data_IF_120402857137
#
_entry.id   IF_120402857137
#
_cell.length_a   1.000
_cell.length_b   1.000
_cell.length_c   1.000
_cell.angle_alpha   90.00
_cell.angle_beta   90.00
_cell.angle_gamma   90.00
#
_symmetry.space_group_name_H-M   'P 1'
#
loop_
_entity.id
_entity.type
_entity.pdbx_description
1 polymer ?
#
# COMPACT_ATOMS: atom_id res chain seq x y z
N UNK A 1 -32.33 -6.53 1.58
CA UNK A 1 -33.96 -6.34 0.93
C UNK A 1 -34.55 -5.17 1.46
N UNK A 2 -35.06 -4.03 0.87
CA UNK A 2 -36.03 -3.26 1.69
C UNK A 2 -37.66 -3.64 1.37
N UNK A 3 -38.09 -3.43 2.51
CA UNK A 3 -39.76 -4.68 2.04
C UNK A 3 -40.60 -3.53 2.89
N UNK A 4 -41.89 -3.68 2.60
CA UNK A 4 -42.86 -2.73 3.44
C UNK A 4 -42.24 -1.55 2.61
N UNK A 5 -42.10 -1.15 1.71
CA UNK A 5 -42.04 0.25 0.94
C UNK A 5 -43.56 0.82 0.45
N UNK A 6 -43.72 1.78 0.60
CA UNK A 6 -45.68 2.38 0.04
C UNK A 6 -45.18 2.37 -1.55
N UNK A 7 -46.58 2.28 -2.34
CA UNK A 7 -46.91 2.66 -3.69
C UNK A 7 -46.22 4.43 -3.78
N UNK A 8 -45.47 4.83 -4.46
CA UNK A 8 -44.80 6.01 -5.03
C UNK A 8 -43.64 5.92 -5.79
N UNK A 9 -43.45 7.08 -5.78
CA UNK A 9 -41.77 7.55 -6.93
C UNK A 9 -41.06 7.97 -5.71
N UNK A 10 -39.85 6.61 -5.67
CA UNK A 10 -38.44 7.31 -4.65
C UNK A 10 -36.89 7.57 -5.78
N UNK A 11 -36.51 8.22 -4.84
CA UNK A 11 -35.06 8.51 -5.28
C UNK A 11 -34.25 7.42 -3.94
N UNK A 12 -32.70 7.15 -4.48
CA UNK A 12 -32.46 5.87 -3.83
C UNK A 12 -30.87 6.65 -3.73
N UNK A 13 -30.85 7.15 -2.23
CA UNK A 13 -29.49 7.20 -1.88
C UNK A 13 -29.05 5.91 -1.13
N UNK A 14 -27.16 5.89 -1.04
CA UNK A 14 -26.55 5.55 -0.06
C UNK A 14 -25.79 6.01 1.08
N UNK A 15 -25.37 6.25 2.05
CA UNK A 15 -24.61 6.75 2.89
C UNK A 15 -23.98 5.62 3.63
N UNK A 16 -22.45 5.81 3.83
CA UNK A 16 -21.69 5.54 4.59
C UNK A 16 -20.75 6.53 5.75
N UNK A 17 -21.98 6.32 7.06
CA UNK A 17 -22.05 7.39 7.72
C UNK A 17 -21.41 7.04 8.84
N UNK A 18 -20.27 7.70 9.15
CA UNK A 18 -19.08 7.20 10.60
C UNK A 18 -19.16 7.99 11.44
N UNK A 19 -19.63 8.67 11.64
CA UNK A 19 -20.33 9.51 12.92
C UNK A 19 -21.72 9.12 13.38
N UNK A 20 -22.74 8.68 12.68
CA UNK A 20 -23.82 8.12 13.17
C UNK A 20 -24.78 9.74 13.49
N UNK A 21 -24.47 10.34 12.39
CA UNK A 21 -25.50 11.57 12.74
C UNK A 21 -26.68 11.31 11.69
N UNK A 22 -26.84 10.47 10.73
CA UNK A 22 -27.78 10.64 9.37
C UNK A 22 -27.96 11.16 8.71
N UNK A 23 -26.24 12.03 8.17
CA UNK A 23 -26.74 13.24 7.13
C UNK A 23 -25.16 12.65 6.46
N UNK A 24 -24.97 13.48 5.21
CA UNK A 24 -23.57 13.56 4.58
C UNK A 24 -23.34 14.99 5.21
N UNK A 25 -22.27 14.63 6.37
CA UNK A 25 -21.42 16.02 6.80
C UNK A 25 -19.91 16.01 6.52
N UNK A 26 -19.31 14.90 6.06
CA UNK A 26 -18.35 14.93 6.09
C UNK A 26 -17.83 14.73 4.74
N UNK A 27 -16.55 15.26 3.94
CA UNK A 27 -16.22 14.73 3.00
C UNK A 27 -15.20 13.11 2.98
N UNK A 28 -14.81 12.85 4.32
CA UNK A 28 -14.58 11.59 4.09
C UNK A 28 -15.89 10.17 4.04
N UNK A 29 -17.14 10.65 4.83
CA UNK A 29 -18.06 9.89 3.61
C UNK A 29 -18.20 9.27 2.37
N UNK A 30 -18.36 8.10 2.60
CA UNK A 30 -19.16 7.40 0.94
C UNK A 30 -20.59 7.51 0.20
N UNK A 31 -20.66 8.66 -0.11
CA UNK A 31 -22.41 8.27 -0.76
C UNK A 31 -22.34 7.73 -2.08
N UNK A 32 -23.77 7.17 -2.23
CA UNK A 32 -23.76 6.73 -3.30
C UNK A 32 -25.51 7.13 -3.82
N UNK A 33 -25.64 7.13 -5.35
CA UNK A 33 -27.03 7.71 -5.28
C UNK A 33 -27.30 6.74 -6.82
N UNK A 34 -28.46 7.61 -7.09
CA UNK A 34 -29.30 6.56 -8.27
C UNK A 34 -29.57 8.39 -9.00
N UNK A 35 -29.49 8.29 -10.65
CA UNK A 35 -29.96 9.58 -10.91
C UNK A 35 -31.44 9.15 -11.12
N UNK A 36 -31.51 8.36 -11.69
CA UNK A 36 -33.25 7.55 -11.86
C UNK A 36 -34.07 7.48 -10.81
N UNK A 37 -35.29 7.80 -10.90
CA UNK A 37 -36.68 7.58 -10.09
C UNK A 37 -36.84 5.99 -10.04
N UNK A 38 -37.11 5.71 -8.67
CA UNK A 38 -37.63 4.19 -8.77
C UNK A 38 -39.02 4.11 -8.39
N UNK A 39 -39.77 2.92 -9.21
CA UNK A 39 -41.06 2.93 -8.77
C UNK A 39 -40.82 1.55 -8.54
N UNK A 40 -40.91 0.99 -7.00
CA UNK A 40 -41.67 -0.33 -6.92
C UNK A 40 -42.69 -0.66 -7.48
N UNK A 41 -42.87 -2.14 -7.61
CA UNK A 41 -44.03 -2.49 -8.11
C UNK A 41 -43.54 -4.08 -7.71
N UNK A 42 -44.92 -4.90 -7.92
CA UNK A 42 -44.72 -6.58 -7.32
C UNK A 42 -45.62 -7.39 -8.51
N UNK A 43 -44.83 -8.29 -9.26
CA UNK A 43 -45.58 -9.36 -9.96
C UNK A 43 -45.58 -10.83 -9.57
N UNK A 44 -46.13 -11.42 -9.64
CA UNK A 44 -46.39 -13.30 -9.88
C UNK A 44 -45.53 -13.83 -10.62
N UNK A 45 -44.38 -14.72 -9.92
CA UNK A 45 -43.56 -15.41 -10.49
C UNK A 45 -43.51 -16.40 -9.85
N UNK A 46 -42.63 -17.48 -10.87
CA UNK A 46 -42.37 -19.26 -10.56
C UNK A 46 -41.20 -19.48 -10.27
N UNK A 47 -40.44 -19.42 -9.28
CA UNK A 47 -39.29 -20.59 -9.32
C UNK A 47 -39.13 -22.07 -9.14
N UNK A 48 -37.74 -22.36 -9.15
CA UNK A 48 -37.69 -23.74 -9.51
C UNK A 48 -36.83 -24.31 -8.19
N UNK A 49 -37.75 -24.68 -6.98
CA UNK A 49 -36.68 -24.74 -5.78
C UNK A 49 -35.98 -26.53 -6.19
N UNK A 50 -35.11 -26.62 -5.73
CA UNK A 50 -34.70 -28.37 -6.20
C UNK A 50 -34.47 -28.41 -4.41
N UNK A 51 -35.12 -29.82 -4.28
CA UNK A 51 -34.85 -30.45 -2.71
C UNK A 51 -33.66 -31.58 -3.16
N UNK A 52 -32.77 -31.95 -1.95
CA UNK A 52 -31.85 -33.32 -2.08
C UNK A 52 -32.17 -34.14 -1.33
N UNK A 53 -31.71 -35.87 -1.77
CA UNK A 53 -31.56 -36.60 -0.37
C UNK A 53 -30.36 -36.77 -0.11
N UNK A 54 -29.07 -36.05 -0.89
CA UNK A 54 -28.00 -35.76 0.27
C UNK A 54 -27.17 -34.73 -0.90
N UNK A 55 -25.93 -34.61 -0.17
CA UNK A 55 -24.95 -33.46 -1.18
C UNK A 55 -24.65 -33.96 -2.23
N UNK A 56 -25.00 -34.63 -3.44
CA UNK A 56 -24.85 -35.11 -4.69
C UNK A 56 -25.88 -35.61 -5.32
N UNK A 57 -27.27 -35.52 -4.42
CA UNK A 57 -28.21 -36.62 -5.24
C UNK A 57 -29.52 -35.77 -5.19
N UNK A 58 -30.03 -35.30 -6.31
CA UNK A 58 -31.68 -34.24 -5.91
C UNK A 58 -32.27 -34.93 -6.28
N UNK A 59 -33.32 -34.76 -5.23
CA UNK A 59 -35.30 -35.50 -4.78
C UNK A 59 -35.80 -35.45 -6.01
N UNK A 60 -36.40 -34.40 -5.81
CA UNK A 60 -36.77 -33.15 -6.89
C UNK A 60 -36.91 -32.19 -7.49
N UNK A 61 -37.51 -31.46 -7.76
CA UNK A 61 -37.79 -30.10 -8.39
C UNK A 61 -38.90 -29.88 -8.64
N UNK A 62 -39.19 -29.07 -7.61
CA UNK A 62 -40.82 -28.21 -7.89
C UNK A 62 -40.68 -26.69 -8.05
N UNK A 63 -41.99 -26.18 -8.85
CA UNK A 63 -42.39 -24.99 -9.17
C UNK A 63 -42.89 -24.22 -8.06
N UNK A 64 -41.87 -23.26 -7.66
CA UNK A 64 -43.10 -23.12 -6.07
C UNK A 64 -43.30 -21.33 -6.66
N UNK A 65 -44.65 -20.95 -6.19
CA UNK A 65 -44.70 -19.96 -6.96
C UNK A 65 -44.44 -18.67 -5.61
N UNK A 66 -44.21 -17.18 -6.05
CA UNK A 66 -43.83 -16.35 -5.71
C UNK A 66 -44.27 -15.01 -5.68
N UNK A 67 -43.66 -13.84 -4.85
CA UNK A 67 -43.80 -12.22 -5.13
C UNK A 67 -42.99 -12.33 -5.63
N UNK A 68 -42.06 -11.86 -7.13
CA UNK A 68 -40.98 -10.97 -7.40
C UNK A 68 -41.46 -9.92 -6.96
N UNK A 69 -40.03 -9.19 -6.33
CA UNK A 69 -40.18 -7.31 -6.20
C UNK A 69 -39.51 -7.06 -6.87
N UNK A 70 -39.88 -5.45 -7.45
CA UNK A 70 -39.20 -4.91 -8.58
C UNK A 70 -38.94 -3.77 -8.42
N UNK A 71 -38.56 -2.97 -9.25
CA UNK A 71 -36.89 -3.52 -9.58
C UNK A 71 -35.95 -4.03 -8.34
N UNK A 72 -35.35 -5.32 -8.57
CA UNK A 72 -34.35 -6.25 -8.13
C UNK A 72 -32.95 -6.15 -8.40
N UNK A 73 -32.33 -5.50 -9.55
CA UNK A 73 -31.03 -5.15 -10.12
C UNK A 73 -30.77 -3.95 -9.87
N UNK A 74 -30.93 -2.92 -8.71
CA UNK A 74 -30.28 -1.85 -8.36
C UNK A 74 -28.95 -1.99 -7.90
N UNK A 75 -28.17 -1.23 -8.68
CA UNK A 75 -26.83 -0.93 -8.57
C UNK A 75 -26.15 0.10 -7.97
N UNK A 76 -26.07 0.94 -6.82
CA UNK A 76 -25.52 2.22 -6.54
C UNK A 76 -24.06 1.30 -6.36
N UNK A 77 -23.51 3.16 -6.67
CA UNK A 77 -21.76 2.69 -6.81
C UNK A 77 -21.45 4.26 -6.02
N UNK A 78 -20.95 3.54 -4.84
CA UNK A 78 -20.28 4.56 -3.60
C UNK A 78 -19.18 5.58 -4.47
N UNK A 79 -18.86 6.36 -3.47
CA UNK A 79 -18.03 7.28 -4.12
C UNK A 79 -17.58 8.35 -3.02
N UNK A 80 -16.40 8.89 -2.45
CA UNK A 80 -15.80 9.46 -1.91
C UNK A 80 -15.73 11.51 -2.44
N UNK A 81 -16.28 12.25 -1.86
CA UNK A 81 -16.32 13.29 -2.52
C UNK A 81 -14.83 13.68 -2.61
N UNK A 82 -13.86 13.83 -3.55
CA UNK A 82 -12.45 14.65 -3.52
C UNK A 82 -12.22 15.69 -2.96
N UNK A 83 -11.00 15.46 -1.75
CA UNK A 83 -10.09 16.84 -1.20
C UNK A 83 -9.42 17.41 -1.92
N UNK A 84 -10.07 18.85 -2.44
CA UNK A 84 -9.33 19.68 -3.37
C UNK A 84 -8.58 21.05 -2.37
N UNK A 85 -9.08 20.70 -1.55
CA UNK A 85 -8.05 21.45 -0.44
C UNK A 85 -6.63 21.12 -0.26
N UNK A 86 -5.98 21.81 -1.12
CA UNK A 86 -4.11 21.21 -0.25
C UNK A 86 -3.31 21.94 1.14
N UNK A 87 -3.15 20.79 1.70
CA UNK A 87 -2.80 21.44 2.73
C UNK A 87 -1.57 20.67 3.45
N UNK A 88 -0.16 21.00 4.37
CA UNK A 88 0.61 20.34 4.78
C UNK A 88 -0.62 19.50 5.52
N UNK A 89 -0.52 17.64 5.80
CA UNK A 89 -1.17 17.74 6.70
C UNK A 89 -0.21 17.01 7.81
N UNK A 90 0.73 16.40 7.44
CA UNK A 90 1.23 15.85 8.49
C UNK A 90 3.03 15.77 7.68
N UNK A 91 4.01 15.67 8.76
CA UNK A 91 5.37 15.72 8.13
C UNK A 91 5.97 14.75 8.94
N UNK A 92 7.08 13.95 8.99
CA UNK A 92 7.22 12.82 10.26
C UNK A 92 9.12 11.94 9.83
N UNK A 93 9.74 12.03 10.38
CA UNK A 93 10.81 11.21 10.41
C UNK A 93 11.10 10.28 10.88
N UNK A 94 10.58 8.82 11.03
CA UNK A 94 10.91 7.67 11.52
C UNK A 94 11.99 6.83 11.72
N UNK A 95 12.89 7.11 10.34
CA UNK A 95 14.49 6.56 10.79
C UNK A 95 14.95 7.52 10.34
N UNK A 96 16.43 7.92 10.94
CA UNK A 96 17.04 8.56 10.42
C UNK A 96 17.40 9.51 8.46
N UNK A 97 17.69 7.97 8.27
CA UNK A 97 17.82 7.82 6.35
C UNK A 97 16.52 8.26 5.85
N UNK A 98 15.24 8.48 6.40
CA UNK A 98 14.29 8.92 5.68
C UNK A 98 13.33 9.43 6.04
N UNK A 99 12.66 10.54 5.50
CA UNK A 99 11.23 11.77 5.86
C UNK A 99 10.40 11.36 5.17
N UNK A 100 8.96 12.26 5.39
CA UNK A 100 7.80 11.79 4.85
C UNK A 100 7.22 13.00 4.87
N UNK A 101 6.55 13.30 3.72
CA UNK A 101 5.72 14.48 3.55
C UNK A 101 4.35 14.04 3.08
N UNK A 102 3.24 14.50 4.08
CA UNK A 102 1.64 14.17 3.59
C UNK A 102 0.69 15.85 3.11
N UNK A 103 0.41 15.45 1.89
CA UNK A 103 -0.73 16.36 1.65
C UNK A 103 -2.31 15.83 1.85
N UNK A 104 -3.06 16.86 2.06
CA UNK A 104 -4.62 16.26 2.10
C UNK A 104 -5.22 16.37 0.88
N UNK A 105 -4.52 16.95 -0.15
CA UNK A 105 -5.03 16.56 -1.60
C UNK A 105 -4.20 16.24 -2.55
N UNK A 106 -4.34 16.10 -3.57
CA UNK A 106 -3.79 15.55 -5.01
C UNK A 106 -2.78 16.64 -5.44
N UNK A 107 -1.65 17.29 -5.80
CA UNK A 107 -0.96 18.10 -5.96
C UNK A 107 -0.15 17.75 -7.65
N UNK A 108 -0.55 18.46 -8.59
CA UNK A 108 0.41 18.65 -9.62
C UNK A 108 1.65 18.71 -9.91
N UNK A 109 2.40 19.47 -8.93
CA UNK A 109 3.64 19.61 -9.10
C UNK A 109 4.15 18.76 -7.09
N UNK A 110 5.56 18.70 -6.67
CA UNK A 110 6.27 18.64 -6.30
C UNK A 110 6.48 19.49 -5.35
N UNK A 111 6.92 19.59 -3.39
CA UNK A 111 7.22 20.55 -3.34
C UNK A 111 8.60 21.08 -3.22
N UNK A 112 9.08 22.31 -3.30
CA UNK A 112 10.25 22.55 -3.59
C UNK A 112 10.96 22.51 -1.94
N UNK A 113 11.70 22.04 -1.51
CA UNK A 113 12.92 21.85 -0.51
C UNK A 113 14.26 22.90 -0.17
N UNK A 114 14.35 23.27 0.58
CA UNK A 114 15.54 23.98 0.65
C UNK A 114 15.83 24.02 1.80
N UNK A 115 17.23 23.18 1.96
CA UNK A 115 18.02 22.68 3.42
C UNK A 115 18.33 23.95 4.24
N UNK A 116 18.07 24.28 5.52
CA UNK A 116 18.27 25.95 6.27
C UNK A 116 19.35 24.97 6.45
N UNK A 117 20.24 23.97 7.11
CA UNK A 117 21.07 23.21 8.17
C UNK A 117 22.03 22.11 7.50
N UNK A 118 21.60 22.06 6.29
CA UNK A 118 22.18 20.98 4.96
C UNK A 118 22.05 21.44 3.84
N UNK A 119 22.80 21.17 2.86
CA UNK A 119 22.84 21.61 1.17
C UNK A 119 21.44 20.60 0.07
N UNK A 120 20.48 21.14 -0.09
CA UNK A 120 19.40 20.42 -0.49
C UNK A 120 19.74 19.62 -1.96
N UNK A 121 20.79 20.54 -2.52
CA UNK A 121 20.60 19.74 -3.86
C UNK A 121 21.60 18.31 -4.19
N UNK A 122 20.57 18.08 -5.16
CA UNK A 122 20.79 16.41 -5.02
C UNK A 122 20.42 15.32 -4.10
N UNK A 123 20.31 15.93 -2.58
CA UNK A 123 20.42 15.53 -1.11
C UNK A 123 19.67 13.95 -1.28
N UNK A 124 18.69 13.95 -2.36
CA UNK A 124 17.27 12.73 -1.70
C UNK A 124 17.50 11.98 -3.00
N UNK A 125 16.60 10.81 -2.42
CA UNK A 125 16.18 9.97 -3.79
C UNK A 125 14.34 10.47 -3.26
N UNK A 126 13.78 10.39 -3.84
CA UNK A 126 12.08 10.91 -4.16
C UNK A 126 11.02 10.13 -4.45
N UNK A 127 10.38 9.35 -3.65
CA UNK A 127 9.51 7.93 -4.02
C UNK A 127 7.82 8.74 -3.62
N UNK A 128 7.31 9.08 -4.37
CA UNK A 128 6.26 9.67 -4.36
C UNK A 128 4.80 8.81 -4.68
N UNK A 129 3.98 9.21 -4.07
CA UNK A 129 2.45 8.64 -4.65
C UNK A 129 2.07 8.99 -6.09
N UNK A 130 0.87 8.29 -6.64
CA UNK A 130 0.43 8.64 -7.65
C UNK A 130 0.16 10.21 -7.69
N UNK A 131 -0.52 11.21 -6.70
CA UNK A 131 -1.13 11.93 -6.90
C UNK A 131 -0.51 13.17 -5.81
N UNK A 132 0.77 12.91 -5.72
CA UNK A 132 2.04 13.60 -5.47
C UNK A 132 1.17 13.52 -3.71
N UNK A 133 0.34 13.49 -3.14
CA UNK A 133 -0.14 13.26 -1.73
C UNK A 133 0.71 12.51 -0.44
N UNK A 134 1.54 11.66 -1.32
CA UNK A 134 2.55 10.70 -0.30
C UNK A 134 3.84 10.98 -0.54
N UNK A 135 4.71 11.67 -0.17
CA UNK A 135 6.40 12.02 -0.68
C UNK A 135 6.80 11.47 0.38
N UNK A 136 7.99 10.30 -0.08
CA UNK A 136 9.09 10.11 0.35
C UNK A 136 10.61 10.40 0.51
N UNK A 137 11.09 10.83 1.22
CA UNK A 137 12.81 11.43 0.76
C UNK A 137 13.85 10.75 1.45
N UNK A 138 14.40 9.60 0.54
CA UNK A 138 15.49 9.10 0.97
C UNK A 138 16.96 10.10 1.05
N UNK A 139 17.50 9.95 2.51
CA UNK A 139 18.93 10.86 2.10
C UNK A 139 20.02 10.20 1.46
N UNK A 140 20.53 10.71 0.72
CA UNK A 140 21.63 9.96 -0.03
C UNK A 140 23.17 10.09 0.78
N UNK A 141 23.13 11.08 1.46
CA UNK A 141 24.30 11.69 2.11
C UNK A 141 24.53 10.77 3.63
N UNK A 142 24.89 9.67 4.34
CA UNK A 142 25.91 9.64 5.48
C UNK A 142 25.55 10.70 6.36
N UNK A 143 26.27 11.81 5.47
CA UNK A 143 25.83 12.84 6.76
C UNK A 143 25.28 13.88 7.38
N UNK A 144 23.94 13.90 6.11
CA UNK A 144 22.29 14.09 6.32
C UNK A 144 22.12 13.03 7.18
N UNK A 145 21.78 12.12 7.22
CA UNK A 145 21.66 10.50 8.20
C UNK A 145 22.07 10.83 9.70
N UNK A 146 23.13 11.40 9.88
CA UNK A 146 23.87 11.97 10.86
C UNK A 146 23.20 13.17 11.67
N UNK A 147 22.71 13.85 11.06
CA UNK A 147 21.77 15.42 12.14
C UNK A 147 20.80 14.44 12.47
N UNK A 148 20.80 15.30 13.78
CA UNK A 148 19.46 14.50 14.51
C UNK A 148 18.32 15.53 14.09
N UNK A 149 18.63 16.31 13.88
CA UNK A 149 17.17 17.64 13.08
C UNK A 149 17.57 18.09 12.19
N UNK A 150 16.57 17.77 11.04
CA UNK A 150 17.28 18.51 10.07
C UNK A 150 15.95 19.92 9.66
N UNK A 151 16.67 20.90 9.82
CA UNK A 151 15.94 22.31 9.07
C UNK A 151 15.65 22.09 7.99
N UNK A 152 14.45 22.65 7.46
CA UNK A 152 14.41 23.28 6.09
C UNK A 152 13.06 23.67 5.62
N UNK A 153 12.73 24.50 4.95
CA UNK A 153 12.10 25.34 4.66
C UNK A 153 11.18 24.56 3.15
N UNK A 154 10.11 24.61 2.91
CA UNK A 154 9.17 23.58 2.06
C UNK A 154 8.46 24.96 0.99
N UNK A 155 8.60 24.84 0.35
CA UNK A 155 8.00 25.67 -1.22
C UNK A 155 6.54 24.70 -1.67
N UNK A 156 5.22 24.87 -1.34
CA UNK A 156 4.37 24.20 -1.81
C UNK A 156 2.88 24.78 -2.53
N UNK A 157 1.68 24.96 -2.74
CA UNK A 157 0.93 25.17 -3.46
C UNK A 157 -0.33 25.41 -2.35
N UNK A 158 -0.78 25.94 -1.87
CA UNK A 158 -2.15 26.46 -0.87
C UNK A 158 -2.56 27.01 -1.22
N UNK A 159 -4.15 27.16 -0.98
CA UNK A 159 -5.27 27.46 -1.81
C UNK A 159 -5.66 28.65 -0.32
N UNK A 160 -6.00 29.90 -0.85
CA UNK A 160 -6.44 31.24 -0.49
C UNK A 160 -7.72 31.05 -0.20
N UNK A 161 -8.32 32.36 0.21
CA UNK A 161 -9.98 32.43 0.97
C UNK A 161 -10.89 32.04 -0.42
N UNK A 162 -10.42 32.24 -1.45
CA UNK A 162 -11.08 32.04 -2.80
C UNK A 162 -11.03 30.86 -3.40
N UNK A 163 -10.37 29.87 -2.95
CA UNK A 163 -9.77 28.70 -3.32
C UNK A 163 -8.83 28.45 -4.21
N UNK A 164 -7.88 29.71 -4.72
CA UNK A 164 -7.05 29.84 -5.97
C UNK A 164 -5.28 29.37 -4.69
N UNK A 165 -4.67 28.91 -5.72
CA UNK A 165 -3.37 28.12 -5.36
C UNK A 165 -2.50 29.07 -5.31
N UNK A 166 -2.28 29.60 -4.13
CA UNK A 166 -1.28 30.35 -4.11
C UNK A 166 -0.08 29.54 -3.58
N UNK A 167 1.62 30.08 -3.99
CA UNK A 167 2.83 29.75 -3.10
C UNK A 167 2.96 29.92 -1.43
N UNK A 168 3.41 29.19 -0.27
CA UNK A 168 3.59 28.83 0.52
C UNK A 168 4.51 28.34 0.73
N UNK A 169 5.65 29.10 1.92
CA UNK A 169 6.37 28.86 2.58
C UNK A 169 6.14 28.08 4.27
N UNK A 170 6.54 26.96 4.15
CA UNK A 170 6.60 26.81 5.66
C UNK A 170 8.22 26.49 6.34
N UNK A 171 8.44 26.42 7.28
CA UNK A 171 9.52 25.51 7.88
C UNK A 171 9.35 24.45 8.88
N UNK A 172 10.04 23.51 8.22
CA UNK A 172 9.96 22.12 9.19
C UNK A 172 11.20 21.83 9.95
N UNK A 173 11.05 21.43 10.97
CA UNK A 173 12.32 20.60 12.13
C UNK A 173 11.68 19.44 12.15
N UNK A 174 12.46 18.79 11.34
CA UNK A 174 12.25 17.04 11.57
C UNK A 174 13.49 16.35 11.82
N UNK A 175 13.18 16.02 13.62
CA UNK A 175 13.62 15.16 14.85
C UNK A 175 13.53 13.88 14.28
N UNK A 176 14.47 12.85 14.06
CA UNK A 176 14.66 11.20 13.92
C UNK A 176 13.94 10.85 15.35
N UNK A 177 12.75 10.23 14.67
CA UNK A 177 11.98 9.20 16.27
C UNK A 177 13.04 8.28 16.61
N UNK A 178 13.83 7.28 15.69
CA UNK A 178 14.85 6.40 16.32
C UNK A 178 15.93 7.17 15.89
N UNK A 179 16.58 6.99 17.33
CA UNK A 179 18.11 7.44 17.03
C UNK A 179 19.37 5.97 15.94
N UNK A 180 20.44 6.87 15.42
CA UNK A 180 21.09 6.07 15.18
C UNK A 180 21.93 5.21 16.33
N UNK A 181 21.87 5.44 17.57
CA UNK A 181 22.10 4.69 18.89
C UNK A 181 21.38 3.71 18.84
N UNK A 182 20.32 4.09 19.02
CA UNK A 182 18.74 2.94 19.14
C UNK A 182 19.09 1.93 17.89
N UNK A 183 19.11 2.11 17.13
CA UNK A 183 19.41 1.35 15.86
C UNK A 183 20.28 0.18 15.52
N UNK A 184 21.37 1.08 16.43
CA UNK A 184 22.71 0.38 16.24
C UNK A 184 22.60 -0.78 17.70
N UNK A 185 22.35 -0.68 18.77
CA UNK A 185 21.96 -1.20 19.67
C UNK A 185 20.74 -2.48 19.22
N UNK A 186 19.62 -2.14 18.22
CA UNK A 186 18.87 -3.27 18.22
C UNK A 186 19.74 -4.23 17.19
N UNK A 187 20.52 -3.59 16.13
CA UNK A 187 21.28 -4.46 15.06
C UNK A 187 22.70 -5.34 16.67
N UNK A 188 23.01 -5.15 17.19
CA UNK A 188 24.01 -5.82 18.13
C UNK A 188 23.43 -6.66 19.15
N UNK A 189 22.22 -6.25 19.50
CA UNK A 189 21.08 -7.44 19.63
C UNK A 189 20.86 -8.70 19.06
N UNK A 190 20.42 -8.34 18.27
CA UNK A 190 20.29 -9.29 16.56
C UNK A 190 21.59 -10.02 16.85
N UNK A 191 22.49 -9.52 16.59
CA UNK A 191 23.60 -10.19 16.14
C UNK A 191 24.08 -11.15 17.53
N UNK A 192 24.22 -10.75 18.25
CA UNK A 192 23.87 -11.48 20.01
C UNK A 192 22.81 -12.70 19.81
N UNK A 193 21.77 -11.95 19.67
CA UNK A 193 21.08 -13.51 19.52
C UNK A 193 21.25 -14.49 18.09
N UNK A 194 21.78 -13.76 17.33
CA UNK A 194 21.78 -15.31 16.16
C UNK A 194 23.32 -15.72 16.38
N UNK A 195 24.03 -15.40 17.51
CA UNK A 195 25.46 -15.64 17.67
C UNK A 195 25.03 -16.78 18.61
N UNK A 196 24.09 -16.64 19.29
CA UNK A 196 23.57 -17.59 20.82
C UNK A 196 22.94 -18.41 19.24
N UNK A 197 22.15 -18.54 18.76
CA UNK A 197 21.70 -19.73 18.22
C UNK A 197 22.76 -20.69 17.50
N UNK A 198 23.90 -19.72 16.63
CA UNK A 198 25.14 -20.31 16.19
C UNK A 198 25.37 -21.42 16.91
N UNK A 199 25.75 -20.72 18.26
CA UNK A 199 26.42 -21.71 19.26
C UNK A 199 25.85 -22.78 19.59
N UNK A 200 23.99 -22.90 19.59
CA UNK A 200 23.43 -24.39 19.91
C UNK A 200 23.52 -24.68 18.66
N UNK A 201 23.23 -24.60 17.49
CA UNK A 201 23.46 -25.09 16.27
C UNK A 201 24.72 -25.60 16.21
N UNK A 202 26.16 -25.30 16.47
CA UNK A 202 27.08 -25.85 16.41
C UNK A 202 27.19 -26.81 17.50
N UNK A 203 26.79 -26.97 18.89
CA UNK A 203 26.34 -27.76 19.37
C UNK A 203 25.76 -29.26 19.22
N UNK A 204 25.11 -28.97 18.13
CA UNK A 204 23.71 -30.20 17.55
C UNK A 204 24.70 -31.16 16.98
N UNK A 205 25.83 -30.32 16.02
CA UNK A 205 26.40 -31.14 15.08
C UNK A 205 26.56 -32.63 15.40
N UNK A 206 26.56 -33.40 14.79
CA UNK A 206 26.80 -34.61 14.37
C UNK A 206 28.72 -34.84 14.36
N UNK A 207 29.39 -35.58 14.68
CA UNK A 207 30.81 -35.69 13.90
C UNK A 207 30.90 -35.62 12.54
N UNK A 208 31.29 -34.62 11.97
CA UNK A 208 31.63 -34.76 9.81
C UNK A 208 30.54 -33.98 9.55
N UNK A 209 29.65 -32.91 10.31
CA UNK A 209 28.46 -32.46 10.06
C UNK A 209 29.51 -31.12 10.03
N UNK A 210 29.19 -29.80 8.62
CA UNK A 210 29.90 -28.25 8.67
C UNK A 210 28.82 -27.51 8.51
N UNK A 211 28.36 -26.59 9.52
CA UNK A 211 27.38 -25.44 9.22
C UNK A 211 28.14 -24.75 8.25
N UNK A 212 27.05 -24.49 7.53
CA UNK A 212 27.09 -24.09 6.14
C UNK A 212 26.40 -22.83 6.46
N UNK A 213 25.47 -21.91 7.41
CA UNK A 213 25.27 -21.16 7.55
C UNK A 213 25.69 -20.37 8.75
N UNK A 214 26.59 -19.85 8.29
CA UNK A 214 27.94 -19.12 9.59
C UNK A 214 27.14 -17.49 9.44
N UNK A 215 26.69 -16.83 8.83
CA UNK A 215 26.30 -15.29 8.20
C UNK A 215 24.99 -15.02 8.83
N UNK A 216 25.12 -13.85 9.09
CA UNK A 216 23.64 -13.54 9.56
C UNK A 216 22.77 -13.31 8.63
N UNK A 217 21.69 -13.50 8.25
CA UNK A 217 20.58 -13.05 7.37
C UNK A 217 20.46 -11.55 6.98
N UNK A 218 20.81 -11.77 5.67
CA UNK A 218 20.60 -10.37 4.98
C UNK A 218 19.15 -10.19 4.77
N UNK A 219 18.46 -8.81 5.73
CA UNK A 219 17.12 -8.66 5.97
C UNK A 219 16.73 -7.80 4.89
N UNK A 220 17.98 -7.11 3.95
CA UNK A 220 17.16 -6.08 2.85
C UNK A 220 16.58 -6.63 1.68
N UNK A 221 15.86 -7.77 1.60
CA UNK A 221 15.55 -8.02 0.82
C UNK A 221 13.72 -9.06 1.31
N UNK A 222 12.79 -8.61 1.09
CA UNK A 222 11.76 -9.19 1.01
C UNK A 222 11.04 -9.50 -0.37
N UNK A 223 11.12 -10.94 -1.32
CA UNK A 223 11.25 -10.91 -2.52
C UNK A 223 9.18 -10.91 -2.67
N UNK A 224 8.65 -10.44 -2.56
CA UNK A 224 6.99 -10.12 -2.55
C UNK A 224 6.61 -11.43 -3.32
N UNK A 225 6.84 -12.60 -3.62
CA UNK A 225 6.70 -13.83 -5.02
C UNK A 225 5.83 -14.52 -4.12
N UNK A 226 4.43 -14.25 -4.63
CA UNK A 226 3.29 -15.92 -4.57
C UNK A 226 4.19 -16.97 -4.99
N UNK A 227 3.70 -18.17 -4.47
CA UNK A 227 4.22 -19.72 -4.59
C UNK A 227 4.05 -20.33 -6.05
N UNK A 228 2.70 -19.29 -6.71
CA UNK A 228 1.86 -19.30 -7.82
C UNK A 228 2.37 -18.40 -8.70
N UNK A 229 2.66 -18.38 -9.98
CA UNK A 229 2.15 -17.35 -10.84
C UNK A 229 2.25 -17.71 -12.37
N UNK A 230 1.50 -16.88 -12.74
CA UNK A 230 1.28 -17.30 -14.31
C UNK A 230 2.47 -17.17 -15.07
N UNK A 231 2.84 -17.85 -16.19
CA UNK A 231 4.30 -18.17 -17.04
C UNK A 231 4.35 -17.00 -17.25
N UNK A 232 3.36 -15.52 -17.76
CA UNK A 232 3.72 -14.81 -18.48
C UNK A 232 4.42 -13.10 -17.12
N UNK A 233 3.77 -13.56 -16.06
CA UNK A 233 3.74 -12.66 -15.16
C UNK A 233 5.11 -12.58 -14.64
N UNK A 234 5.98 -11.45 -14.41
CA UNK A 234 6.98 -10.96 -13.73
C UNK A 234 7.25 -11.07 -12.34
N UNK A 235 8.75 -11.55 -11.81
CA UNK A 235 9.18 -11.47 -10.70
C UNK A 235 8.74 -10.25 -9.80
N UNK A 236 8.50 -9.82 -8.80
CA UNK A 236 9.08 -8.40 -8.45
C UNK A 236 9.73 -8.63 -6.97
N UNK A 237 10.60 -7.73 -7.14
CA UNK A 237 11.48 -7.90 -5.80
C UNK A 237 11.13 -6.37 -5.05
N UNK A 238 11.05 -6.12 -4.22
CA UNK A 238 10.88 -4.98 -3.27
C UNK A 238 11.66 -4.95 -1.92
N UNK A 239 12.68 -3.87 -2.51
CA UNK A 239 13.65 -3.59 -1.12
C UNK A 239 13.17 -2.85 -0.29
N UNK A 240 13.39 -3.02 0.95
CA UNK A 240 12.93 -2.16 2.14
C UNK A 240 13.58 -0.67 2.15
N UNK A 241 14.71 -0.55 1.38
CA UNK A 241 15.17 0.91 1.36
C UNK A 241 16.15 1.27 -0.08
N UNK A 242 15.91 1.97 -1.03
CA UNK A 242 16.65 2.22 -2.16
C UNK A 242 18.13 1.63 -2.41
N UNK A 243 18.46 1.08 -3.22
CA UNK A 243 19.80 0.45 -3.15
C UNK A 243 20.92 0.81 -3.72
N UNK A 244 21.91 1.50 -3.22
CA UNK A 244 22.99 2.06 -3.74
C UNK A 244 23.58 0.95 -5.10
N UNK A 245 23.85 -0.34 -4.89
CA UNK A 245 24.44 -1.18 -5.84
C UNK A 245 24.00 -2.38 -6.12
N UNK A 246 23.38 -2.80 -6.71
CA UNK A 246 23.37 -3.58 -7.19
C UNK A 246 24.52 -4.89 -8.30
N UNK A 247 25.02 -6.20 -8.06
CA UNK A 247 25.41 -6.99 -8.82
C UNK A 247 24.66 -8.02 -9.52
N UNK A 248 23.86 -7.53 -10.81
CA UNK A 248 23.04 -8.70 -10.95
C UNK A 248 23.84 -9.72 -11.82
N UNK A 249 25.24 -9.78 -11.75
CA UNK A 249 25.74 -11.36 -11.71
C UNK A 249 26.06 -11.91 -10.90
N UNK A 250 25.75 -11.67 -9.68
CA UNK A 250 25.18 -12.62 -8.38
C UNK A 250 23.92 -12.66 -8.12
N UNK A 251 22.99 -12.68 -8.82
CA UNK A 251 21.51 -12.58 -9.40
C UNK A 251 21.44 -14.43 -10.48
N UNK A 252 20.87 -15.07 -10.02
CA UNK A 252 20.59 -16.26 -10.54
C UNK A 252 19.16 -17.15 -10.40
N UNK A 253 18.18 -16.72 -11.87
CA UNK A 253 17.12 -17.37 -12.29
C UNK A 253 16.95 -18.92 -12.85
N UNK A 254 16.90 -19.71 -12.18
CA UNK A 254 16.75 -21.05 -12.36
C UNK A 254 15.50 -22.17 -12.41
N UNK A 255 15.58 -22.43 -13.67
CA UNK A 255 14.32 -23.41 -14.20
C UNK A 255 14.58 -24.92 -13.86
N UNK A 256 13.35 -25.56 -13.36
CA UNK A 256 13.47 -26.90 -13.06
C UNK A 256 12.95 -27.51 -13.67
N UNK A 257 14.06 -28.55 -14.37
CA UNK A 257 13.17 -29.31 -16.20
C UNK A 257 13.87 -30.95 -15.21
N UNK A 258 12.60 -31.23 -15.23
CA UNK A 258 12.88 -32.84 -14.48
C UNK A 258 13.26 -33.03 -12.67
N UNK A 259 14.49 -33.41 -13.17
CA UNK A 259 15.50 -33.41 -11.85
C UNK A 259 16.57 -32.42 -11.58
N UNK A 260 16.96 -31.66 -13.11
CA UNK A 260 17.57 -30.76 -12.81
C UNK A 260 17.54 -29.24 -12.99
N UNK A 261 18.58 -28.75 -12.44
CA UNK A 261 18.31 -26.91 -12.07
C UNK A 261 18.72 -26.44 -13.43
N UNK A 262 18.19 -25.59 -14.53
CA UNK A 262 19.13 -24.96 -15.62
C UNK A 262 18.81 -23.42 -15.40
N UNK A 263 19.89 -22.77 -15.32
CA UNK A 263 20.01 -21.04 -15.99
C UNK A 263 19.25 -20.94 -16.90
N UNK A 264 18.50 -19.74 -16.40
CA UNK A 264 17.55 -19.06 -17.84
C UNK A 264 18.47 -17.81 -17.76
N UNK A 265 18.11 -17.14 -19.02
CA UNK A 265 18.36 -15.92 -19.13
C UNK A 265 17.03 -15.10 -18.36
N UNK A 266 17.40 -13.96 -17.82
CA UNK A 266 16.34 -12.55 -17.16
C UNK A 266 17.12 -11.25 -17.48
N UNK A 267 15.90 -10.43 -17.60
CA UNK A 267 16.62 -8.86 -17.16
C UNK A 267 16.12 -8.34 -15.77
N UNK A 268 16.91 -7.85 -15.04
CA UNK A 268 16.53 -7.21 -14.09
C UNK A 268 16.33 -5.27 -14.18
N UNK A 269 15.53 -5.02 -13.89
CA UNK A 269 15.10 -3.58 -14.08
C UNK A 269 14.69 -2.92 -13.49
N UNK A 270 14.74 -1.82 -12.53
CA UNK A 270 14.01 -1.07 -12.18
C UNK A 270 12.37 -0.81 -12.89
N UNK A 271 11.85 -0.81 -11.94
CA UNK A 271 10.06 -0.47 -12.31
C UNK A 271 10.59 0.90 -12.51
N UNK A 272 9.16 1.72 -13.99
CA UNK A 272 9.27 2.67 -14.06
C UNK A 272 8.36 3.29 -13.15
N UNK A 273 9.12 4.56 -12.29
CA UNK A 273 8.34 5.61 -11.45
C UNK A 273 8.45 4.87 -9.91
N UNK A 274 9.53 3.81 -10.06
CA UNK A 274 9.95 3.29 -8.50
C UNK A 274 11.24 3.32 -8.17
N UNK A 275 11.29 3.27 -6.72
CA UNK A 275 12.90 3.58 -6.57
C UNK A 275 13.26 2.31 -5.75
N UNK A 276 12.68 1.43 -5.29
CA UNK A 276 12.52 0.16 -4.52
C UNK A 276 12.49 -0.96 -5.20
N UNK A 277 11.73 -0.92 -6.12
CA UNK A 277 10.65 -2.25 -7.05
C UNK A 277 11.74 -2.43 -8.33
N UNK A 278 12.09 -3.76 -8.54
CA UNK A 278 12.68 -4.18 -9.44
C UNK A 278 11.63 -5.48 -9.84
N UNK A 279 11.71 -5.73 -11.28
CA UNK A 279 11.05 -7.14 -11.76
C UNK A 279 12.39 -7.90 -12.58
N UNK A 280 11.62 -8.94 -12.71
CA UNK A 280 12.80 -10.22 -12.70
C UNK A 280 11.91 -10.52 -14.36
#
# INVERSE_FOLDING_TARGET
SIKGVAPGTYRIYGLMDSDQDYRFSQKSEMVAFLDSLVVPYSEPAVRQDTFWIDSLTIDTIVDVPYTHYLPDNLVLRAFKEEMTTQYLLKNERLTPNKFSIYFAAKADTLPVIKGLNFDAADAFIVEKSQHNDTIHYWLKDSALIRLDTLEMAIDYLYPDTLGQLVPRTDTLYMASKKTLAAIQKEKDKEMEEFQKELKKKRRRLKEGEVLTDTLPPIKFLKPKVNNIKDVYANLTLEFDEPVARIDTGAIHLKQKVDTLWKDIPYRFELMDGQTRKYRI
#
